data_IF_316455267268
#
_entry.id   IF_316455267268
#
_cell.length_a   1.000
_cell.length_b   1.000
_cell.length_c   1.000
_cell.angle_alpha   90.00
_cell.angle_beta   90.00
_cell.angle_gamma   90.00
#
_symmetry.space_group_name_H-M   'P 1'
#
loop_
_entity.id
_entity.type
_entity.pdbx_description
1 polymer ?
#
# COMPACT_ATOMS: atom_id res chain seq x y z
N UNK A 1 -56.72 -126.12 90.36
CA UNK A 1 -55.88 -127.07 89.38
C UNK A 1 -56.31 -127.02 88.44
N UNK A 2 -56.57 -125.88 87.23
CA UNK A 2 -56.85 -126.11 86.00
C UNK A 2 -56.23 -126.54 85.17
N UNK A 3 -56.34 -127.33 84.12
CA UNK A 3 -55.43 -127.72 83.38
C UNK A 3 -55.00 -126.67 81.88
N UNK A 4 -54.12 -126.73 81.80
CA UNK A 4 -53.59 -125.22 80.80
C UNK A 4 -53.64 -126.26 79.67
N UNK A 5 -54.51 -125.96 78.91
CA UNK A 5 -54.70 -126.70 77.49
C UNK A 5 -53.30 -125.91 76.25
N UNK A 6 -52.55 -126.68 76.23
CA UNK A 6 -51.68 -126.32 75.72
C UNK A 6 -51.57 -126.26 73.64
N UNK A 7 -52.86 -126.75 73.40
CA UNK A 7 -53.43 -126.44 71.78
C UNK A 7 -53.76 -125.32 71.31
N UNK A 8 -54.27 -124.06 72.58
CA UNK A 8 -54.52 -122.52 72.43
C UNK A 8 -52.87 -121.65 72.39
N UNK A 9 -52.44 -121.92 72.81
CA UNK A 9 -50.49 -121.28 72.94
C UNK A 9 -50.63 -121.73 71.75
N UNK A 10 -50.57 -122.07 71.26
CA UNK A 10 -49.54 -122.29 69.66
C UNK A 10 -50.37 -121.32 68.63
N UNK A 11 -51.49 -121.28 68.83
CA UNK A 11 -52.57 -120.24 67.84
C UNK A 11 -52.10 -118.80 68.40
N UNK A 12 -52.13 -119.08 69.69
CA UNK A 12 -52.28 -117.42 70.34
C UNK A 12 -50.54 -116.96 69.70
N UNK A 13 -49.28 -117.45 70.00
CA UNK A 13 -48.10 -117.15 69.46
C UNK A 13 -48.22 -116.93 67.98
N UNK A 14 -48.72 -118.24 66.79
CA UNK A 14 -49.01 -117.50 65.66
C UNK A 14 -49.70 -115.89 65.14
N UNK A 15 -50.42 -115.63 66.37
CA UNK A 15 -51.39 -114.78 66.07
C UNK A 15 -50.38 -113.82 66.46
N UNK A 16 -49.87 -113.98 67.64
CA UNK A 16 -49.07 -112.53 67.92
C UNK A 16 -47.50 -112.44 67.35
N UNK A 17 -47.39 -113.26 66.90
CA UNK A 17 -46.17 -113.40 65.06
C UNK A 17 -46.64 -112.62 64.11
N UNK A 18 -47.85 -113.11 63.91
CA UNK A 18 -48.80 -112.71 62.53
C UNK A 18 -48.48 -110.68 62.91
N UNK A 19 -49.30 -110.28 64.13
CA UNK A 19 -49.40 -109.24 64.58
C UNK A 19 -48.17 -108.16 65.27
N UNK A 20 -47.03 -108.81 64.88
CA UNK A 20 -45.30 -108.36 65.36
C UNK A 20 -45.16 -108.31 63.53
N UNK A 21 -45.25 -109.12 62.66
CA UNK A 21 -45.36 -109.36 61.47
C UNK A 21 -45.28 -107.95 61.04
N UNK A 22 -47.15 -107.77 60.46
CA UNK A 22 -48.13 -106.98 60.75
C UNK A 22 -47.54 -105.92 60.75
N UNK A 23 -47.30 -105.69 62.28
CA UNK A 23 -46.17 -103.98 62.60
C UNK A 23 -44.95 -104.09 62.16
N UNK A 24 -44.16 -104.94 61.85
CA UNK A 24 -42.87 -104.56 61.22
C UNK A 24 -43.04 -103.93 59.72
N UNK A 25 -43.77 -104.78 58.94
CA UNK A 25 -44.17 -104.21 57.66
C UNK A 25 -44.54 -102.87 58.14
N UNK A 26 -46.25 -102.79 58.80
CA UNK A 26 -46.33 -100.92 58.98
C UNK A 26 -45.16 -100.31 58.92
N UNK A 27 -44.18 -100.48 60.05
CA UNK A 27 -43.00 -99.69 60.60
C UNK A 27 -41.84 -99.75 59.40
N UNK A 28 -41.75 -101.17 58.93
CA UNK A 28 -40.69 -100.81 56.99
C UNK A 28 -41.28 -99.86 56.67
N UNK A 29 -43.17 -99.86 56.00
CA UNK A 29 -43.28 -99.03 55.19
C UNK A 29 -43.28 -98.17 55.38
N UNK A 30 -43.89 -97.52 56.77
CA UNK A 30 -43.87 -96.12 57.30
C UNK A 30 -42.59 -95.25 57.38
N UNK A 31 -41.16 -96.25 57.65
CA UNK A 31 -39.54 -96.16 57.49
C UNK A 31 -39.08 -96.00 55.87
N UNK A 32 -39.85 -96.56 55.22
CA UNK A 32 -39.66 -96.31 53.99
C UNK A 32 -40.36 -95.21 52.95
N UNK A 33 -41.54 -95.44 53.16
CA UNK A 33 -42.10 -93.56 52.91
C UNK A 33 -41.65 -92.31 53.65
N UNK A 34 -41.09 -92.63 54.87
CA UNK A 34 -39.52 -91.15 55.72
C UNK A 34 -38.95 -91.15 55.02
N UNK A 35 -38.22 -92.46 54.51
CA UNK A 35 -36.88 -91.87 53.59
C UNK A 35 -37.45 -91.67 52.38
N UNK A 36 -38.21 -91.81 51.69
CA UNK A 36 -38.52 -91.28 50.83
C UNK A 36 -38.77 -89.80 50.17
N UNK A 37 -39.71 -89.38 51.51
CA UNK A 37 -40.27 -88.13 52.17
C UNK A 37 -38.69 -87.05 52.34
N UNK A 38 -38.00 -87.69 52.93
CA UNK A 38 -36.67 -86.92 53.49
C UNK A 38 -35.85 -87.38 51.73
N UNK A 39 -35.74 -87.77 51.12
CA UNK A 39 -35.14 -88.07 49.64
C UNK A 39 -35.67 -86.95 48.81
N UNK A 40 -36.89 -86.31 49.16
CA UNK A 40 -37.60 -85.71 47.97
C UNK A 40 -37.38 -84.39 48.75
N UNK A 41 -37.64 -84.05 49.73
CA UNK A 41 -37.33 -82.57 50.68
C UNK A 41 -35.63 -81.97 50.33
N UNK A 42 -34.36 -83.42 50.44
CA UNK A 42 -33.36 -83.62 49.95
C UNK A 42 -32.94 -82.66 48.41
N UNK A 43 -33.81 -83.29 47.65
CA UNK A 43 -33.72 -83.16 46.42
C UNK A 43 -34.24 -81.63 45.76
N UNK A 44 -35.39 -81.41 46.85
CA UNK A 44 -35.95 -79.96 46.54
C UNK A 44 -35.03 -78.96 47.09
N UNK A 45 -34.32 -79.58 48.36
CA UNK A 45 -33.06 -78.06 48.46
C UNK A 45 -32.37 -78.36 47.68
N UNK A 46 -31.76 -79.58 46.85
CA UNK A 46 -30.88 -79.04 45.82
C UNK A 46 -31.12 -78.18 44.40
N UNK A 47 -32.49 -78.75 44.46
CA UNK A 47 -33.32 -77.63 43.39
C UNK A 47 -32.93 -76.18 43.32
N UNK A 48 -33.52 -75.86 44.75
CA UNK A 48 -33.86 -74.63 45.39
C UNK A 48 -32.01 -74.29 45.56
N UNK A 49 -30.91 -74.81 45.90
CA UNK A 49 -29.69 -74.48 46.01
C UNK A 49 -29.34 -74.34 44.72
N UNK A 50 -29.51 -75.05 43.64
CA UNK A 50 -29.04 -75.00 41.96
C UNK A 50 -29.49 -73.52 41.53
N UNK A 51 -31.21 -73.37 41.77
CA UNK A 51 -32.01 -72.58 41.56
C UNK A 51 -31.25 -71.15 41.84
N UNK A 52 -30.80 -70.66 42.98
CA UNK A 52 -29.96 -69.72 44.07
C UNK A 52 -28.56 -69.46 43.15
N UNK A 53 -27.66 -70.58 42.64
CA UNK A 53 -26.74 -70.69 42.00
C UNK A 53 -26.96 -70.08 40.98
N UNK A 54 -28.22 -70.52 39.86
CA UNK A 54 -28.56 -70.01 38.50
C UNK A 54 -28.70 -68.26 38.57
N UNK A 55 -29.66 -67.78 39.68
CA UNK A 55 -30.11 -66.93 39.57
C UNK A 55 -29.07 -65.61 39.48
N UNK A 56 -27.53 -66.16 41.03
CA UNK A 56 -26.96 -65.27 40.96
C UNK A 56 -26.11 -65.29 39.70
N UNK A 57 -25.52 -66.61 39.27
CA UNK A 57 -24.72 -66.30 38.35
C UNK A 57 -25.19 -65.45 36.76
N UNK A 58 -26.77 -65.63 36.51
CA UNK A 58 -27.15 -64.90 35.85
C UNK A 58 -27.66 -63.06 36.06
N UNK A 59 -27.35 -63.03 37.76
CA UNK A 59 -27.26 -61.68 37.75
C UNK A 59 -26.08 -60.96 37.62
N UNK A 60 -24.89 -62.10 38.04
CA UNK A 60 -23.22 -61.74 37.76
C UNK A 60 -23.25 -61.37 36.79
N UNK A 61 -23.73 -61.85 35.65
CA UNK A 61 -23.93 -62.04 34.07
C UNK A 61 -24.20 -60.59 33.95
N UNK A 62 -25.85 -60.33 33.95
CA UNK A 62 -26.08 -59.27 33.87
C UNK A 62 -25.68 -57.82 34.40
N UNK A 63 -25.09 -58.02 35.20
CA UNK A 63 -24.15 -56.83 35.77
C UNK A 63 -22.85 -56.68 35.28
N UNK A 64 -22.10 -57.67 34.69
CA UNK A 64 -20.79 -57.94 34.06
C UNK A 64 -21.20 -56.96 32.46
N UNK A 65 -22.70 -57.54 31.69
CA UNK A 65 -22.90 -57.07 30.72
C UNK A 65 -23.03 -55.41 30.96
N UNK A 66 -23.72 -55.19 32.18
CA UNK A 66 -24.12 -53.30 32.02
C UNK A 66 -22.94 -52.89 32.48
N UNK A 67 -21.94 -53.09 32.95
CA UNK A 67 -20.51 -52.90 33.52
C UNK A 67 -19.88 -52.57 31.80
N UNK A 68 -19.83 -53.02 31.26
CA UNK A 68 -19.30 -53.24 29.58
C UNK A 68 -19.99 -52.47 28.67
N UNK A 69 -21.33 -52.26 28.83
CA UNK A 69 -22.02 -51.43 28.03
C UNK A 69 -21.57 -50.23 28.44
N UNK A 70 -21.66 -49.56 30.01
CA UNK A 70 -21.17 -48.67 30.57
C UNK A 70 -19.80 -48.28 30.00
N UNK A 71 -18.76 -48.90 29.98
CA UNK A 71 -17.54 -48.92 29.58
C UNK A 71 -17.34 -48.38 28.06
N UNK A 72 -17.83 -49.15 27.19
CA UNK A 72 -18.32 -48.89 25.62
C UNK A 72 -18.76 -47.27 25.47
N UNK A 73 -19.81 -47.03 26.28
CA UNK A 73 -20.48 -45.68 26.11
C UNK A 73 -19.45 -44.76 26.18
N UNK A 74 -18.89 -45.17 27.53
CA UNK A 74 -17.62 -44.01 27.84
C UNK A 74 -16.20 -44.14 26.88
N UNK A 75 -16.09 -44.79 26.31
CA UNK A 75 -15.04 -45.00 25.45
C UNK A 75 -15.87 -44.07 24.14
N UNK A 76 -16.53 -44.69 23.75
CA UNK A 76 -17.55 -43.96 22.55
C UNK A 76 -17.54 -42.22 22.58
N UNK A 77 -18.34 -41.98 23.91
CA UNK A 77 -18.35 -40.28 24.33
C UNK A 77 -16.91 -39.95 24.36
N UNK A 78 -16.35 -40.27 25.01
CA UNK A 78 -14.56 -39.75 24.78
C UNK A 78 -13.83 -39.66 23.42
N UNK A 79 -13.98 -40.74 22.59
CA UNK A 79 -13.75 -40.85 20.99
C UNK A 79 -14.82 -39.33 20.42
N UNK A 80 -15.78 -39.10 20.48
CA UNK A 80 -16.54 -38.49 20.26
C UNK A 80 -16.08 -36.74 20.67
N UNK A 81 -15.97 -36.34 21.94
CA UNK A 81 -15.48 -35.43 22.42
C UNK A 81 -13.86 -35.06 21.91
N UNK A 82 -13.13 -36.12 21.48
CA UNK A 82 -11.59 -36.05 21.16
C UNK A 82 -11.83 -35.53 19.30
N UNK A 83 -12.62 -36.29 19.21
CA UNK A 83 -12.71 -36.00 17.56
C UNK A 83 -13.60 -34.88 17.50
N UNK A 84 -14.67 -33.79 18.35
CA UNK A 84 -15.35 -32.73 18.13
C UNK A 84 -14.11 -31.61 18.56
N UNK A 85 -12.98 -32.10 19.33
CA UNK A 85 -11.92 -31.20 20.05
C UNK A 85 -11.16 -30.93 18.86
N UNK A 86 -10.83 -31.96 17.60
CA UNK A 86 -10.44 -32.03 16.78
C UNK A 86 -10.74 -30.90 15.36
N UNK A 87 -12.18 -31.27 15.39
CA UNK A 87 -12.60 -31.04 14.12
C UNK A 87 -12.42 -28.79 14.89
N UNK A 88 -12.86 -28.85 16.07
CA UNK A 88 -12.48 -27.24 16.71
C UNK A 88 -11.37 -26.47 16.17
N UNK A 89 -10.21 -27.57 17.14
CA UNK A 89 -9.04 -27.08 16.46
C UNK A 89 -8.76 -26.69 15.27
N UNK A 90 -8.78 -27.29 14.16
CA UNK A 90 -8.79 -27.22 12.45
C UNK A 90 -9.74 -26.45 12.32
N UNK A 91 -11.18 -26.08 12.61
CA UNK A 91 -11.59 -24.27 11.96
C UNK A 91 -10.84 -23.28 12.59
N UNK A 92 -10.43 -23.59 14.02
CA UNK A 92 -9.89 -22.59 14.49
C UNK A 92 -8.69 -21.95 13.57
N UNK A 93 -7.62 -23.21 13.35
CA UNK A 93 -6.63 -23.10 12.61
C UNK A 93 -7.07 -22.76 11.53
N UNK A 94 -7.92 -23.02 10.60
CA UNK A 94 -8.37 -22.66 8.93
C UNK A 94 -9.12 -21.48 9.27
N UNK A 95 -10.00 -20.77 10.07
CA UNK A 95 -9.90 -19.50 10.48
C UNK A 95 -8.90 -18.51 10.76
N UNK A 96 -8.16 -18.94 11.00
CA UNK A 96 -7.07 -18.07 11.60
C UNK A 96 -5.70 -17.65 10.25
N UNK A 97 -5.85 -18.76 9.60
CA UNK A 97 -5.66 -18.98 8.27
C UNK A 97 -5.85 -17.66 7.01
N UNK A 98 -7.05 -18.16 7.25
CA UNK A 98 -8.35 -17.44 6.45
C UNK A 98 -7.83 -15.61 6.70
N UNK A 99 -8.29 -15.38 7.93
CA UNK A 99 -8.02 -14.49 8.40
C UNK A 99 -6.41 -13.49 8.17
N UNK A 100 -5.61 -14.35 7.98
CA UNK A 100 -4.41 -13.89 7.68
C UNK A 100 -4.00 -13.30 6.18
N UNK A 101 -4.72 -14.40 5.40
CA UNK A 101 -4.63 -14.25 3.84
C UNK A 101 -5.67 -12.87 3.54
N UNK A 102 -6.69 -12.91 4.21
CA UNK A 102 -7.55 -11.78 4.13
C UNK A 102 -6.71 -10.48 4.45
N UNK A 103 -6.27 -10.35 5.62
CA UNK A 103 -5.17 -9.41 6.04
C UNK A 103 -3.70 -8.60 5.18
N UNK A 104 -3.39 -9.91 4.52
CA UNK A 104 -2.61 -9.86 3.57
C UNK A 104 -3.10 -9.38 2.21
N UNK A 105 -4.49 -9.09 2.17
CA UNK A 105 -5.28 -9.17 0.90
C UNK A 105 -5.48 -7.55 0.98
N UNK A 106 -6.04 -6.94 2.14
CA UNK A 106 -6.14 -6.00 2.84
C UNK A 106 -5.09 -4.65 2.35
N UNK A 107 -4.19 -5.48 3.22
CA UNK A 107 -2.46 -4.64 2.99
C UNK A 107 -2.12 -4.63 1.43
N UNK A 108 -2.01 -5.60 0.61
CA UNK A 108 -2.09 -5.16 -0.91
C UNK A 108 -2.15 -4.75 -1.28
N UNK A 109 -3.80 -4.14 -1.46
CA UNK A 109 -5.08 -3.73 -1.87
C UNK A 109 -4.82 -2.10 -1.67
N UNK A 110 -4.41 -1.96 -0.53
CA UNK A 110 -3.82 -0.67 0.07
C UNK A 110 -2.62 -0.06 -0.25
N UNK A 111 -1.37 -1.25 -0.55
CA UNK A 111 -0.06 -0.40 -1.21
C UNK A 111 -0.12 0.04 -2.61
N UNK A 112 -1.04 -1.01 -3.17
CA UNK A 112 -1.32 -0.73 -4.66
C UNK A 112 -2.21 0.52 -4.73
N UNK A 113 -3.45 0.92 -4.29
CA UNK A 113 -3.98 2.27 -3.99
C UNK A 113 -2.85 2.97 -3.61
N UNK A 114 -2.03 2.77 -2.83
CA UNK A 114 -0.85 3.81 -2.49
C UNK A 114 0.10 4.56 -3.51
N UNK A 115 0.29 3.49 -4.45
CA UNK A 115 1.35 3.48 -5.52
C UNK A 115 0.37 3.57 -6.66
N UNK A 116 -0.55 3.85 -6.89
CA UNK A 116 -1.44 4.45 -7.84
C UNK A 116 -1.56 5.93 -7.85
N UNK A 117 -1.80 6.49 -6.57
CA UNK A 117 -2.05 7.87 -6.05
C UNK A 117 -0.86 8.30 -6.09
N UNK A 118 0.09 7.75 -5.83
CA UNK A 118 1.88 8.80 -6.23
C UNK A 118 1.71 8.47 -7.62
N UNK A 119 1.82 7.88 -8.34
CA UNK A 119 1.99 7.75 -10.21
C UNK A 119 1.20 8.85 -10.73
N UNK A 120 -0.51 8.63 -10.01
CA UNK A 120 -1.34 10.16 -10.59
C UNK A 120 -0.99 11.20 -10.52
N UNK A 121 -0.49 11.61 -8.90
CA UNK A 121 0.51 13.28 -8.67
C UNK A 121 1.43 12.97 -9.27
N UNK A 122 2.59 12.04 -9.14
CA UNK A 122 3.59 12.30 -10.48
C UNK A 122 3.40 12.77 -11.79
N UNK A 123 2.32 12.03 -12.20
CA UNK A 123 2.09 12.59 -13.55
C UNK A 123 1.23 14.10 -13.73
N UNK A 124 0.50 14.76 -13.12
CA UNK A 124 -0.16 15.89 -12.58
C UNK A 124 1.77 16.66 -12.60
N UNK A 125 2.11 16.25 -11.56
CA UNK A 125 3.69 17.57 -11.14
C UNK A 125 3.75 17.57 -13.06
N UNK A 126 4.38 16.43 -13.67
CA UNK A 126 4.89 16.01 -14.64
C UNK A 126 4.27 17.30 -15.99
N UNK A 127 2.65 17.03 -16.06
CA UNK A 127 1.86 17.91 -16.73
C UNK A 127 1.91 19.19 -16.80
N UNK A 128 1.77 19.49 -14.78
CA UNK A 128 2.22 21.09 -14.96
C UNK A 128 3.54 21.79 -15.19
N UNK A 129 4.67 21.04 -15.08
CA UNK A 129 5.91 21.31 -15.24
C UNK A 129 6.26 21.35 -17.12
N UNK A 130 5.71 20.92 -17.72
CA UNK A 130 5.29 21.19 -19.20
C UNK A 130 4.16 22.25 -19.47
N UNK A 131 3.48 22.42 -18.95
CA UNK A 131 2.29 23.70 -19.06
C UNK A 131 2.86 24.72 -19.15
N UNK A 132 4.21 24.91 -17.60
CA UNK A 132 4.80 26.15 -17.25
C UNK A 132 5.97 26.11 -18.49
N UNK A 133 6.62 25.48 -18.76
CA UNK A 133 7.66 25.35 -20.22
C UNK A 133 7.42 25.86 -21.52
N UNK A 134 5.96 25.44 -21.38
CA UNK A 134 5.15 26.02 -22.79
C UNK A 134 4.79 27.35 -22.56
N UNK A 135 3.96 27.68 -21.20
CA UNK A 135 3.94 28.97 -21.29
C UNK A 135 5.48 29.88 -21.21
N UNK A 136 5.83 29.66 -20.98
CA UNK A 136 7.43 30.54 -20.36
C UNK A 136 8.40 30.53 -21.89
N UNK A 137 7.76 29.80 -22.73
CA UNK A 137 8.44 29.50 -24.14
C UNK A 137 7.36 30.69 -24.82
N UNK A 138 6.59 30.24 -24.67
CA UNK A 138 5.56 31.80 -25.45
C UNK A 138 6.03 32.96 -24.97
N UNK A 139 6.16 32.96 -23.57
CA UNK A 139 6.35 34.31 -23.31
C UNK A 139 7.83 34.92 -23.96
N UNK A 140 8.45 34.42 -24.05
CA UNK A 140 10.19 34.74 -24.74
C UNK A 140 10.04 34.80 -25.36
N UNK A 141 8.90 34.22 -26.89
CA UNK A 141 8.88 34.34 -27.88
C UNK A 141 8.12 35.95 -28.27
N UNK A 142 7.14 36.13 -27.13
CA UNK A 142 6.68 36.94 -27.38
C UNK A 142 7.08 38.32 -26.91
N UNK A 143 8.29 38.23 -26.08
CA UNK A 143 9.30 39.12 -25.65
C UNK A 143 10.34 39.40 -27.06
N UNK A 144 10.51 38.10 -27.32
CA UNK A 144 11.65 38.61 -28.60
C UNK A 144 11.24 39.25 -30.06
N UNK A 145 9.49 39.10 -29.94
CA UNK A 145 8.54 39.72 -31.49
C UNK A 145 8.62 41.14 -30.65
N UNK A 146 8.71 41.47 -29.77
CA UNK A 146 8.46 43.03 -29.20
C UNK A 146 10.00 43.37 -29.25
N UNK A 147 10.40 42.88 -29.02
CA UNK A 147 11.91 43.75 -28.85
C UNK A 147 12.52 43.55 -30.67
N UNK A 148 12.04 42.75 -31.59
CA UNK A 148 12.34 43.02 -32.86
C UNK A 148 11.40 44.02 -33.53
N UNK A 149 10.09 44.02 -33.46
CA UNK A 149 8.83 45.18 -33.67
C UNK A 149 9.77 46.29 -33.09
N UNK A 150 10.02 46.59 -32.12
CA UNK A 150 11.09 47.70 -31.41
C UNK A 150 11.89 48.01 -32.56
N UNK A 151 12.95 46.97 -32.84
CA UNK A 151 13.99 47.62 -33.41
C UNK A 151 13.80 48.48 -34.59
N UNK A 152 12.20 47.20 -35.58
CA UNK A 152 12.00 47.33 -36.77
C UNK A 152 11.24 49.19 -36.82
N UNK A 153 10.31 49.42 -35.70
CA UNK A 153 10.51 51.10 -35.42
C UNK A 153 11.42 51.95 -35.39
N UNK A 154 12.71 51.65 -34.52
CA UNK A 154 13.59 52.62 -34.85
C UNK A 154 14.19 52.50 -36.78
N UNK A 155 14.31 51.12 -37.06
CA UNK A 155 14.71 51.55 -38.13
C UNK A 155 14.21 52.07 -39.23
N UNK A 156 12.45 52.82 -39.35
CA UNK A 156 11.95 53.62 -39.99
C UNK A 156 12.50 54.45 -39.26
N UNK A 157 12.72 55.12 -40.35
CA UNK A 157 12.91 56.64 -40.66
C UNK A 157 11.96 57.49 -40.15
N UNK A 158 11.45 57.68 -39.29
CA UNK A 158 10.00 58.64 -38.80
C UNK A 158 10.74 59.97 -39.01
N UNK A 159 10.23 60.77 -39.22
CA UNK A 159 10.33 62.59 -38.47
C UNK A 159 10.61 62.90 -37.57
N UNK A 160 10.57 61.72 -36.41
CA UNK A 160 11.15 61.88 -35.42
C UNK A 160 12.51 61.42 -35.17
N UNK A 161 12.82 60.39 -35.85
CA UNK A 161 14.62 59.52 -35.48
C UNK A 161 15.36 61.02 -36.43
N UNK A 162 14.84 61.75 -37.41
CA UNK A 162 15.62 62.62 -38.08
C UNK A 162 15.89 63.74 -37.09
N UNK A 163 14.47 64.17 -36.52
CA UNK A 163 14.68 65.23 -35.37
C UNK A 163 15.66 64.83 -34.35
N UNK A 164 15.56 63.45 -33.85
CA UNK A 164 16.74 63.00 -33.05
C UNK A 164 18.25 63.20 -33.26
N UNK A 165 18.25 62.41 -34.57
CA UNK A 165 19.72 62.63 -35.09
C UNK A 165 20.25 64.28 -35.55
N UNK A 166 19.96 65.00 -35.62
CA UNK A 166 19.65 66.78 -35.72
C UNK A 166 20.42 67.18 -34.54
N UNK A 167 19.52 67.09 -33.18
CA UNK A 167 19.97 67.13 -31.54
C UNK A 167 21.04 66.54 -31.60
N UNK A 168 21.41 65.25 -31.93
CA UNK A 168 23.30 64.72 -31.48
C UNK A 168 23.47 65.39 -32.09
N UNK A 169 23.86 65.95 -33.11
CA UNK A 169 24.88 66.29 -34.31
C UNK A 169 24.90 67.45 -33.63
N UNK A 170 24.09 68.12 -33.78
CA UNK A 170 24.16 69.81 -32.62
C UNK A 170 25.14 69.60 -31.61
N UNK A 171 24.51 68.78 -30.45
CA UNK A 171 25.45 68.17 -29.51
C UNK A 171 26.40 67.91 -29.89
N UNK A 172 27.14 67.08 -30.39
CA UNK A 172 28.14 66.44 -30.37
C UNK A 172 29.70 67.86 -30.88
N UNK A 173 28.66 68.79 -31.96
CA UNK A 173 29.22 69.70 -32.59
C UNK A 173 29.96 71.04 -31.42
N UNK A 174 28.00 71.31 -30.45
CA UNK A 174 28.60 71.64 -29.35
C UNK A 174 29.54 71.21 -28.19
N UNK A 175 29.86 70.10 -28.31
CA UNK A 175 30.94 68.89 -26.95
C UNK A 175 31.90 69.73 -27.88
N UNK A 176 32.16 69.24 -28.85
CA UNK A 176 33.88 69.90 -29.58
C UNK A 176 34.14 70.99 -29.64
N UNK A 177 33.37 72.19 -30.08
CA UNK A 177 33.59 73.10 -29.42
C UNK A 177 34.42 73.57 -27.94
N UNK A 178 33.22 72.78 -27.43
CA UNK A 178 33.94 73.16 -25.87
C UNK A 178 34.93 72.53 -25.81
N UNK A 179 35.18 71.25 -26.17
CA UNK A 179 37.14 70.94 -25.81
C UNK A 179 37.59 71.28 -26.53
N UNK A 180 37.50 71.82 -27.64
CA UNK A 180 38.34 72.77 -28.15
C UNK A 180 38.87 73.70 -27.91
N UNK A 181 37.94 74.91 -27.24
CA UNK A 181 38.11 76.22 -26.12
C UNK A 181 39.07 75.61 -25.42
N UNK A 182 38.85 74.68 -24.48
CA UNK A 182 39.34 74.17 -23.73
C UNK A 182 40.44 73.59 -23.40
N UNK A 183 41.29 73.48 -24.96
CA UNK A 183 42.33 72.62 -25.07
C UNK A 183 44.05 72.93 -24.63
N UNK A 184 44.14 74.09 -23.67
CA UNK A 184 44.89 74.61 -22.99
C UNK A 184 44.78 74.62 -21.74
N UNK A 185 43.81 73.72 -21.27
CA UNK A 185 43.24 73.35 -19.76
C UNK A 185 44.79 72.95 -18.76
N UNK A 186 44.69 73.31 -17.51
CA UNK A 186 45.25 73.28 -16.62
C UNK A 186 44.97 71.53 -16.02
N UNK A 187 45.82 70.76 -15.78
CA UNK A 187 46.04 69.27 -15.39
C UNK A 187 44.75 69.52 -14.71
N UNK A 188 44.93 70.08 -13.63
CA UNK A 188 43.33 69.65 -12.40
C UNK A 188 42.10 69.42 -12.92
N UNK A 189 41.75 70.52 -14.19
CA UNK A 189 40.41 71.19 -14.83
C UNK A 189 40.38 69.55 -16.27
N UNK A 190 41.31 69.14 -16.10
CA UNK A 190 41.02 67.87 -17.24
C UNK A 190 40.03 67.19 -17.39
N UNK A 191 39.99 66.44 -15.84
CA UNK A 191 38.78 65.52 -15.55
C UNK A 191 37.42 66.06 -16.30
N UNK A 192 36.60 67.36 -16.23
CA UNK A 192 35.81 67.73 -16.45
C UNK A 192 35.88 67.72 -17.96
N UNK A 193 36.72 68.21 -18.75
CA UNK A 193 36.79 67.83 -20.24
C UNK A 193 36.71 66.54 -21.10
N UNK A 194 37.55 65.39 -20.16
CA UNK A 194 37.42 64.33 -20.25
C UNK A 194 36.15 63.87 -20.30
N UNK A 195 35.11 63.64 -19.39
CA UNK A 195 33.83 64.29 -19.29
C UNK A 195 33.01 64.51 -20.47
N UNK A 196 33.46 65.01 -21.21
CA UNK A 196 33.09 66.24 -22.35
C UNK A 196 33.33 65.09 -23.45
N UNK A 197 34.63 65.21 -23.69
CA UNK A 197 35.23 64.42 -24.45
C UNK A 197 34.47 62.69 -24.58
N UNK A 198 33.86 61.77 -23.69
CA UNK A 198 33.44 60.88 -23.53
C UNK A 198 32.15 60.71 -24.45
N UNK A 199 31.04 62.09 -23.84
CA UNK A 199 30.16 62.52 -23.63
C UNK A 199 29.98 62.59 -25.76
N UNK A 200 30.85 63.19 -26.35
CA UNK A 200 31.50 63.29 -27.51
C UNK A 200 31.02 62.54 -28.52
N UNK A 201 32.29 61.66 -28.06
CA UNK A 201 32.40 60.27 -28.52
C UNK A 201 31.32 59.36 -28.97
N UNK A 202 30.66 59.43 -27.28
CA UNK A 202 29.52 58.30 -27.45
C UNK A 202 28.22 59.01 -28.53
N UNK A 203 28.13 60.62 -28.74
CA UNK A 203 26.77 61.47 -29.73
C UNK A 203 27.69 60.62 -30.79
N UNK A 204 28.59 60.81 -31.30
CA UNK A 204 29.58 60.27 -32.72
C UNK A 204 28.92 58.96 -32.94
N UNK A 205 29.15 58.09 -31.97
CA UNK A 205 28.80 56.26 -31.96
C UNK A 205 27.52 55.93 -31.97
N UNK A 206 26.45 56.74 -31.75
CA UNK A 206 25.36 57.22 -31.89
C UNK A 206 24.45 58.12 -33.23
N UNK A 207 25.10 58.45 -33.64
CA UNK A 207 25.35 59.09 -34.86
C UNK A 207 25.44 58.39 -35.94
N UNK A 208 26.30 57.08 -35.73
CA UNK A 208 26.90 56.28 -36.94
C UNK A 208 26.24 54.99 -36.54
N UNK A 209 26.00 54.45 -35.93
CA UNK A 209 24.74 53.74 -35.22
C UNK A 209 23.61 53.38 -36.36
N UNK A 210 22.93 55.45 -35.98
CA UNK A 210 21.67 55.74 -36.90
C UNK A 210 21.78 55.58 -38.01
N UNK A 211 22.94 56.21 -38.78
CA UNK A 211 23.06 56.20 -39.98
C UNK A 211 23.55 54.78 -40.73
N UNK A 212 24.40 54.10 -40.16
CA UNK A 212 24.40 52.71 -40.10
C UNK A 212 23.30 51.60 -40.62
N UNK A 213 22.29 52.15 -39.79
CA UNK A 213 21.24 51.42 -39.92
C UNK A 213 19.94 51.77 -41.53
N UNK A 214 20.61 52.70 -42.16
CA UNK A 214 20.20 53.18 -42.96
C UNK A 214 20.47 52.04 -44.78
N UNK A 215 20.42 51.16 -44.77
CA UNK A 215 21.50 50.06 -45.27
C UNK A 215 20.90 49.52 -46.42
N UNK A 216 19.36 49.62 -46.64
CA UNK A 216 18.44 49.30 -48.07
C UNK A 216 17.28 50.33 -47.94
N UNK A 217 17.23 51.04 -49.01
CA UNK A 217 15.80 51.78 -49.37
C UNK A 217 14.83 50.62 -50.18
N UNK A 218 14.89 49.21 -49.92
CA UNK A 218 14.80 48.13 -50.19
C UNK A 218 12.79 48.55 -50.18
N UNK A 219 12.38 48.98 -48.72
CA UNK A 219 11.14 49.39 -48.58
C UNK A 219 10.38 50.47 -49.30
N UNK A 220 11.55 51.10 -50.29
CA UNK A 220 10.25 52.99 -50.98
C UNK A 220 10.48 53.75 -49.70
N UNK A 221 11.12 53.56 -48.68
CA UNK A 221 11.29 54.82 -47.22
C UNK A 221 11.69 56.33 -47.96
N UNK A 222 12.90 56.32 -48.84
CA UNK A 222 13.20 57.27 -49.47
C UNK A 222 12.97 57.73 -51.08
N UNK A 223 12.49 58.82 -51.50
CA UNK A 223 12.74 58.86 -52.53
C UNK A 223 13.71 59.13 -53.29
N UNK A 224 14.44 58.45 -54.72
CA UNK A 224 15.48 58.58 -55.67
C UNK A 224 16.91 59.44 -55.05
N UNK A 225 15.90 60.37 -55.25
CA UNK A 225 17.53 61.83 -54.99
C UNK A 225 17.71 62.13 -53.35
N UNK A 226 16.56 61.74 -52.15
CA UNK A 226 16.54 61.57 -50.98
C UNK A 226 17.05 60.83 -50.46
N UNK A 227 17.44 59.42 -51.06
CA UNK A 227 18.37 58.73 -50.58
C UNK A 227 20.10 58.79 -51.53
N UNK A 228 19.85 59.07 -52.18
CA UNK A 228 21.30 59.96 -52.80
C UNK A 228 21.75 60.58 -51.79
N UNK A 229 21.11 61.70 -51.29
CA UNK A 229 21.74 62.39 -49.98
C UNK A 229 21.79 61.84 -48.70
N UNK A 230 20.97 61.05 -48.47
CA UNK A 230 21.02 60.26 -47.30
C UNK A 230 22.01 59.52 -47.37
N UNK A 231 22.98 58.73 -48.66
CA UNK A 231 24.15 58.17 -48.77
C UNK A 231 25.32 59.18 -48.54
N UNK A 232 25.21 60.30 -49.72
CA UNK A 232 26.36 61.44 -49.43
C UNK A 232 26.64 61.32 -47.86
N UNK A 233 25.64 61.87 -47.05
CA UNK A 233 25.65 61.91 -45.89
C UNK A 233 26.26 61.03 -44.85
N UNK A 234 25.93 59.84 -45.54
CA UNK A 234 26.39 58.49 -44.68
C UNK A 234 28.09 58.26 -44.48
N UNK A 235 28.23 58.55 -46.20
CA UNK A 235 29.84 58.15 -46.46
C UNK A 235 30.62 59.48 -46.37
N UNK A 236 29.79 60.99 -45.71
CA UNK A 236 30.91 61.86 -45.17
C UNK A 236 30.83 61.63 -43.84
N UNK A 237 29.66 60.76 -42.93
CA UNK A 237 29.97 60.24 -41.45
C UNK A 237 30.82 59.06 -41.52
N UNK A 238 30.98 58.33 -42.18
CA UNK A 238 31.58 57.01 -41.75
C UNK A 238 33.21 57.96 -42.56
N UNK A 239 33.82 58.41 -43.34
CA UNK A 239 34.63 58.72 -43.45
C UNK A 239 35.71 58.96 -42.89
N UNK A 240 37.03 58.62 -42.72
CA UNK A 240 37.87 58.76 -42.02
C UNK A 240 38.32 60.11 -41.49
N UNK A 241 38.91 60.82 -40.27
CA UNK A 241 39.39 62.13 -40.17
C UNK A 241 38.61 62.64 -39.28
N UNK A 242 37.40 61.71 -38.64
CA UNK A 242 36.65 62.33 -37.78
C UNK A 242 37.62 62.25 -36.35
N UNK A 243 37.90 62.78 -35.45
CA UNK A 243 38.23 63.08 -34.19
C UNK A 243 37.44 62.31 -33.42
N UNK A 244 38.28 61.27 -32.62
CA UNK A 244 37.62 60.47 -31.25
C UNK A 244 38.72 61.27 -30.17
N UNK A 245 38.17 61.78 -29.20
CA UNK A 245 38.52 62.71 -28.25
C UNK A 245 39.62 61.88 -27.26
N UNK A 246 38.79 60.05 -26.69
CA UNK A 246 39.15 59.20 -26.09
C UNK A 246 40.65 58.85 -26.25
N UNK A 247 40.86 59.08 -27.45
CA UNK A 247 42.24 58.36 -28.19
C UNK A 247 43.49 59.79 -28.64
N UNK A 248 42.78 60.94 -28.61
CA UNK A 248 43.43 61.95 -29.17
C UNK A 248 43.26 63.12 -28.70
N UNK A 249 43.45 63.50 -27.09
CA UNK A 249 42.78 64.49 -26.65
C UNK A 249 43.81 65.67 -26.88
N UNK A 250 42.67 67.08 -26.83
CA UNK A 250 43.38 68.10 -27.75
C UNK A 250 44.23 69.05 -26.88
N UNK A 251 45.08 68.58 -25.90
CA UNK A 251 46.10 68.69 -24.95
C UNK A 251 47.38 68.05 -25.46
N UNK A 252 47.39 66.77 -26.06
CA UNK A 252 48.46 66.14 -27.02
C UNK A 252 48.65 66.98 -28.16
N UNK A 253 48.37 67.92 -28.92
CA UNK A 253 48.68 68.51 -30.09
C UNK A 253 49.75 69.50 -29.94
N UNK A 254 51.09 69.55 -29.82
CA UNK A 254 52.03 70.33 -29.38
C UNK A 254 52.40 70.52 -31.24
#
# INVERSE_FOLDING_TARGET
MPSLNLFTRGNKIRAQMAEMALRQEEAAAQHQWALEQERMRHQEEIDRQNERMRREYNQRMAEQARAEERFRRREDEHRRRAQAEQAAYERRWNAEQAAREEQERRMMIEHERKLAAEKERAARLEQDRREQERREQLAREREAQRRENKLKLLRMTSPESLRSLLKLIRRKYELDMAIWADRKVRGPLRPDVEVRMEQSDAALFEILTIVGTWENNSHGTWKEHEWKLANEVKERLEADGKRIWAGNPPWEEN
#
